data_IF_393819269632
#
_entry.id   IF_393819269632
#
_cell.length_a   1.000
_cell.length_b   1.000
_cell.length_c   1.000
_cell.angle_alpha   90.00
_cell.angle_beta   90.00
_cell.angle_gamma   90.00
#
_symmetry.space_group_name_H-M   'P 1'
#
loop_
_entity.id
_entity.type
_entity.pdbx_description
1 polymer ?
#
# COMPACT_ATOMS: atom_id res chain seq x y z
N UNK A 1 -28.14 15.03 15.72
CA UNK A 1 -28.42 14.05 15.38
C UNK A 1 -26.57 13.70 14.17
N UNK A 2 -26.34 12.64 14.43
CA UNK A 2 -24.80 12.20 13.49
C UNK A 2 -24.88 12.98 12.51
N UNK A 3 -23.94 13.51 11.25
CA UNK A 3 -23.25 13.72 10.34
C UNK A 3 -24.05 12.57 9.47
N UNK A 4 -24.53 12.79 8.50
CA UNK A 4 -25.10 12.18 7.23
C UNK A 4 -23.51 11.09 6.86
N UNK A 5 -23.48 10.20 7.41
CA UNK A 5 -22.19 9.18 6.36
C UNK A 5 -22.54 7.98 5.35
N UNK A 6 -21.55 8.28 4.21
CA UNK A 6 -21.73 7.36 3.09
C UNK A 6 -20.59 6.11 3.44
N UNK A 7 -20.06 5.77 4.43
CA UNK A 7 -19.48 4.59 4.69
C UNK A 7 -17.87 5.03 3.71
N UNK A 8 -17.75 5.66 3.03
CA UNK A 8 -16.44 6.06 2.06
C UNK A 8 -15.23 5.82 2.86
N UNK A 9 -15.16 6.43 4.25
CA UNK A 9 -13.88 6.45 5.10
C UNK A 9 -13.72 5.15 5.81
N UNK A 10 -14.71 4.38 5.90
CA UNK A 10 -14.90 3.37 6.57
C UNK A 10 -14.37 3.32 7.92
N UNK A 11 -13.06 3.16 8.69
CA UNK A 11 -12.74 3.44 9.71
C UNK A 11 -12.22 4.32 10.04
N UNK A 12 -11.65 4.72 9.20
CA UNK A 12 -10.55 5.85 8.91
C UNK A 12 -11.49 7.42 8.75
N UNK A 13 -12.48 7.69 9.67
CA UNK A 13 -13.51 8.55 9.71
C UNK A 13 -13.02 9.88 10.24
N UNK A 14 -11.67 9.63 11.44
CA UNK A 14 -11.27 10.70 11.46
C UNK A 14 -12.25 11.66 12.50
N UNK A 15 -13.35 11.55 12.83
CA UNK A 15 -14.51 12.46 12.90
C UNK A 15 -14.36 13.57 13.88
N UNK A 16 -14.86 14.84 14.06
CA UNK A 16 -14.37 15.90 14.85
C UNK A 16 -14.79 15.64 15.96
N UNK A 17 -13.72 16.04 17.21
CA UNK A 17 -13.96 16.00 18.60
C UNK A 17 -14.89 17.41 18.75
N UNK A 18 -15.45 17.07 20.36
CA UNK A 18 -16.44 18.68 20.57
C UNK A 18 -15.70 19.21 21.16
N UNK A 19 -15.82 20.76 21.11
CA UNK A 19 -14.71 21.71 21.61
C UNK A 19 -14.21 21.44 23.13
N UNK A 20 -15.17 21.07 24.26
CA UNK A 20 -14.24 20.45 25.39
C UNK A 20 -13.49 19.40 25.01
N UNK A 21 -13.79 18.29 24.58
CA UNK A 21 -12.16 17.13 24.16
C UNK A 21 -11.84 17.45 23.65
N UNK A 22 -11.69 18.73 22.54
CA UNK A 22 -10.49 19.10 21.89
C UNK A 22 -9.01 20.12 23.08
N UNK A 23 -10.45 21.00 24.15
CA UNK A 23 -9.49 21.73 25.14
C UNK A 23 -8.63 20.64 25.66
N UNK A 24 -8.79 19.52 25.72
CA UNK A 24 -7.96 18.62 26.84
C UNK A 24 -6.73 18.50 26.46
N UNK A 25 -6.35 18.48 24.41
CA UNK A 25 -5.56 17.76 24.28
C UNK A 25 -4.18 19.11 23.49
N UNK A 26 -2.75 18.90 23.98
CA UNK A 26 -1.66 19.77 23.87
C UNK A 26 -1.88 20.42 22.44
N UNK A 27 -1.35 21.61 21.89
CA UNK A 27 -1.74 21.94 20.60
C UNK A 27 -0.16 21.63 20.02
N UNK A 28 -0.02 20.78 18.89
CA UNK A 28 1.19 20.51 18.23
C UNK A 28 1.53 21.26 17.41
N UNK A 29 3.24 21.61 17.66
CA UNK A 29 3.72 22.79 17.03
C UNK A 29 3.79 22.49 15.65
N UNK A 30 4.48 21.39 15.08
CA UNK A 30 5.05 20.77 13.98
C UNK A 30 4.30 19.09 14.21
N UNK A 31 4.75 18.51 12.91
CA UNK A 31 5.39 17.21 12.21
C UNK A 31 6.61 17.24 11.57
N UNK A 32 7.35 16.44 11.68
CA UNK A 32 8.49 16.60 10.79
C UNK A 32 8.39 15.07 10.57
N UNK A 33 8.26 14.88 9.10
CA UNK A 33 8.52 13.77 8.62
C UNK A 33 10.37 13.52 7.84
N UNK A 34 10.13 12.91 8.49
CA UNK A 34 12.42 12.62 8.12
C UNK A 34 12.30 12.08 6.70
N UNK A 35 11.93 12.58 5.83
CA UNK A 35 11.96 12.61 4.29
C UNK A 35 11.74 13.31 3.32
N UNK A 36 12.57 13.55 2.30
CA UNK A 36 12.56 14.61 1.13
C UNK A 36 11.32 14.30 0.22
N UNK A 37 11.03 12.67 0.02
CA UNK A 37 10.69 12.33 -1.18
C UNK A 37 9.05 11.71 -0.60
N UNK A 38 7.75 12.85 -1.39
CA UNK A 38 6.73 12.58 -1.10
C UNK A 38 5.65 11.85 -1.13
N UNK A 39 6.43 10.69 -1.83
CA UNK A 39 6.16 9.33 -2.30
C UNK A 39 6.51 8.30 -1.17
N UNK A 40 7.53 8.20 -0.24
CA UNK A 40 8.13 8.19 0.98
C UNK A 40 6.20 7.45 1.66
N UNK A 41 6.83 6.39 2.32
CA UNK A 41 6.13 5.45 3.64
C UNK A 41 5.95 7.17 4.80
N UNK A 42 7.23 7.60 5.23
CA UNK A 42 7.45 8.88 6.45
C UNK A 42 6.73 9.65 5.96
N UNK A 43 6.83 10.34 4.60
CA UNK A 43 6.24 11.47 4.20
C UNK A 43 4.71 11.16 4.26
N UNK A 44 3.75 10.12 3.19
CA UNK A 44 2.67 9.64 3.54
C UNK A 44 1.79 9.71 4.96
N UNK A 45 2.80 9.26 5.75
CA UNK A 45 2.46 8.81 7.64
C UNK A 45 2.59 10.32 8.18
N UNK A 46 3.43 11.50 7.83
CA UNK A 46 3.24 12.89 8.49
C UNK A 46 1.78 13.47 7.98
N UNK A 47 2.03 12.85 6.53
CA UNK A 47 0.15 13.34 5.88
C UNK A 47 -0.72 12.79 6.46
N UNK A 48 -1.13 11.76 7.03
CA UNK A 48 -2.22 10.84 7.66
C UNK A 48 -1.99 11.32 9.03
N UNK A 49 -1.01 11.84 9.85
CA UNK A 49 -1.34 12.67 10.86
C UNK A 49 -1.51 13.62 10.67
N UNK A 50 -1.17 14.63 9.94
CA UNK A 50 -1.99 16.29 9.77
C UNK A 50 -3.20 15.89 9.50
N UNK A 51 -3.71 14.97 8.39
CA UNK A 51 -5.03 14.66 8.05
C UNK A 51 -5.87 14.53 10.10
N UNK A 52 -5.37 13.72 10.32
CA UNK A 52 -5.83 13.23 11.64
C UNK A 52 -6.29 14.08 12.41
N UNK A 53 -5.25 15.12 12.83
CA UNK A 53 -5.02 16.12 13.74
C UNK A 53 -5.84 17.35 13.49
N UNK A 54 -5.98 17.80 12.03
CA UNK A 54 -6.91 18.38 11.62
C UNK A 54 -8.10 18.17 11.86
N UNK A 55 -8.60 16.95 11.11
CA UNK A 55 -10.23 16.72 11.36
C UNK A 55 -10.75 16.43 12.62
N UNK A 56 -10.11 15.47 13.61
CA UNK A 56 -10.20 15.34 15.02
C UNK A 56 -10.14 16.16 15.98
N UNK A 57 -8.99 17.12 16.00
CA UNK A 57 -8.27 17.84 16.61
C UNK A 57 -8.44 19.66 16.50
N UNK A 58 -8.79 19.82 14.90
CA UNK A 58 -9.31 20.98 14.30
C UNK A 58 -8.11 21.38 14.36
N UNK A 59 -6.68 21.24 14.84
CA UNK A 59 -5.37 21.53 14.74
C UNK A 59 -4.74 21.42 13.03
N UNK A 60 -4.48 22.76 13.12
CA UNK A 60 -3.47 23.04 11.52
C UNK A 60 -2.01 23.26 11.97
N UNK A 61 -1.88 21.94 11.30
CA UNK A 61 0.26 21.65 11.85
C UNK A 61 0.70 21.56 10.59
N UNK A 62 1.62 22.36 10.19
CA UNK A 62 2.68 22.07 8.86
C UNK A 62 3.62 20.76 9.05
N UNK A 63 3.84 20.26 7.88
CA UNK A 63 4.76 18.99 7.90
C UNK A 63 5.93 19.91 7.90
N UNK A 64 7.08 19.27 7.75
CA UNK A 64 8.44 19.56 8.17
C UNK A 64 9.25 18.63 7.08
N UNK A 65 10.41 18.72 6.80
CA UNK A 65 10.91 17.36 6.34
C UNK A 65 12.73 17.37 7.52
N UNK A 66 13.19 18.28 8.21
CA UNK A 66 14.06 18.80 8.42
C UNK A 66 13.85 19.04 10.46
N UNK A 67 14.47 18.11 11.28
CA UNK A 67 14.61 18.60 12.39
C UNK A 67 15.04 20.05 12.93
N UNK A 68 14.24 20.94 13.59
CA UNK A 68 14.57 22.30 14.35
C UNK A 68 14.34 21.97 15.54
N UNK A 69 15.41 22.77 16.12
CA UNK A 69 15.55 23.38 17.80
C UNK A 69 14.08 24.29 17.88
N UNK A 70 13.23 23.74 18.46
CA UNK A 70 11.83 24.29 19.25
C UNK A 70 11.58 23.78 20.33
N UNK A 71 11.13 24.42 20.96
CA UNK A 71 10.42 24.62 22.49
C UNK A 71 9.18 24.03 22.54
N UNK A 72 8.39 24.09 20.72
CA UNK A 72 7.12 23.26 21.02
C UNK A 72 7.05 22.04 21.09
N UNK A 73 5.83 21.50 21.05
CA UNK A 73 5.53 19.77 20.68
C UNK A 73 5.47 19.35 19.56
N UNK A 74 6.58 18.73 19.25
CA UNK A 74 6.23 18.17 17.79
C UNK A 74 6.58 16.75 17.29
N UNK A 75 5.71 16.15 16.63
CA UNK A 75 5.62 15.04 16.09
C UNK A 75 6.31 14.57 15.08
N UNK A 76 8.05 13.75 15.47
CA UNK A 76 8.84 13.00 14.40
C UNK A 76 8.42 11.97 14.14
N UNK A 77 8.25 11.66 12.48
CA UNK A 77 8.10 10.49 12.18
C UNK A 77 9.21 10.32 10.86
N UNK A 78 10.29 9.08 11.34
CA UNK A 78 11.23 8.61 10.53
C UNK A 78 11.89 6.95 10.30
N UNK A 79 12.44 6.74 9.94
CA UNK A 79 12.93 5.25 10.07
C UNK A 79 13.95 5.59 11.28
N UNK A 80 14.88 4.34 11.80
CA UNK A 80 15.98 4.05 12.49
C UNK A 80 16.72 4.57 11.98
N UNK A 81 17.48 4.14 10.85
CA UNK A 81 18.22 5.20 9.80
C UNK A 81 18.30 6.51 9.97
N UNK A 82 17.07 6.85 9.56
CA UNK A 82 17.13 8.21 9.69
C UNK A 82 17.10 9.35 10.80
N UNK A 83 16.78 8.47 11.84
CA UNK A 83 16.56 9.11 13.09
C UNK A 83 18.08 9.01 14.13
N UNK A 84 18.85 7.95 13.20
CA UNK A 84 20.33 7.92 13.96
C UNK A 84 21.18 8.97 13.53
N UNK A 85 20.77 9.08 11.64
CA UNK A 85 21.53 9.98 11.22
C UNK A 85 21.61 12.09 11.52
N UNK A 86 20.25 11.80 12.37
CA UNK A 86 20.30 13.15 12.88
C UNK A 86 20.47 13.17 14.33
N UNK A 87 20.99 12.21 14.52
CA UNK A 87 22.00 12.76 16.13
C UNK A 87 20.93 12.54 17.38
N UNK A 88 19.95 11.12 16.91
CA UNK A 88 18.91 10.82 18.07
C UNK A 88 19.89 9.45 18.83
N UNK A 89 20.90 9.30 18.42
CA UNK A 89 21.26 8.00 19.50
C UNK A 89 21.01 7.91 20.62
N UNK A 90 20.68 9.36 21.46
CA UNK A 90 20.25 9.05 22.94
C UNK A 90 19.30 8.11 23.25
N UNK A 91 18.24 8.34 21.78
CA UNK A 91 16.74 8.15 21.63
C UNK A 91 16.66 6.95 21.54
N UNK A 92 17.73 6.40 20.99
CA UNK A 92 17.40 5.12 19.90
C UNK A 92 18.02 3.89 20.93
N UNK A 93 18.43 3.97 21.78
CA UNK A 93 18.83 2.56 22.73
C UNK A 93 18.21 2.07 23.67
N UNK A 94 16.81 2.36 23.50
CA UNK A 94 16.05 1.53 23.72
C UNK A 94 14.82 0.94 22.97
N UNK A 95 15.12 1.02 21.29
CA UNK A 95 15.01 1.03 20.22
C UNK A 95 15.08 -0.54 20.30
N UNK A 96 13.86 -1.33 19.90
CA UNK A 96 13.96 -2.73 19.81
C UNK A 96 14.40 -3.18 18.06
N UNK A 97 15.35 -4.15 17.50
CA UNK A 97 15.48 -4.26 16.59
C UNK A 97 13.76 -4.07 15.70
N UNK A 98 14.00 -3.84 14.38
CA UNK A 98 12.61 -3.46 13.91
C UNK A 98 12.40 -4.72 12.40
N UNK A 99 11.53 -5.51 12.26
CA UNK A 99 11.42 -6.25 10.91
C UNK A 99 11.01 -4.60 10.02
N UNK A 100 10.74 -5.69 8.40
CA UNK A 100 10.70 -5.14 7.39
C UNK A 100 8.80 -4.61 7.90
N UNK A 101 8.40 -3.04 7.44
CA UNK A 101 7.41 -2.85 8.08
C UNK A 101 6.96 -2.64 9.75
N UNK A 102 8.07 -2.72 10.13
CA UNK A 102 7.75 -2.35 11.95
C UNK A 102 7.75 -0.62 12.34
N UNK A 103 7.40 -0.47 13.21
CA UNK A 103 7.63 0.88 13.68
C UNK A 103 7.82 0.82 15.06
N UNK A 104 7.90 2.02 15.32
CA UNK A 104 8.07 2.04 16.55
C UNK A 104 7.58 3.27 17.61
N UNK A 105 6.80 3.13 18.33
CA UNK A 105 5.69 4.26 19.32
C UNK A 105 6.15 3.87 20.47
N UNK A 106 6.88 4.65 21.45
CA UNK A 106 7.28 4.49 22.79
C UNK A 106 5.69 5.11 23.79
N UNK A 107 4.93 4.04 23.72
CA UNK A 107 4.64 3.82 25.42
C UNK A 107 4.87 2.01 24.93
N UNK A 108 5.45 1.62 23.64
CA UNK A 108 5.37 -0.05 23.35
C UNK A 108 5.80 -0.11 21.97
N UNK A 109 6.78 -1.53 21.91
CA UNK A 109 6.83 -1.53 20.73
C UNK A 109 6.41 -3.03 20.36
N UNK A 110 6.01 -3.05 18.99
CA UNK A 110 5.19 -4.40 18.78
C UNK A 110 5.36 -4.57 17.07
N UNK A 111 6.19 -5.64 16.74
CA UNK A 111 6.42 -6.29 15.31
C UNK A 111 5.34 -7.13 14.94
N UNK A 112 4.79 -7.27 13.47
CA UNK A 112 3.88 -8.16 13.56
C UNK A 112 4.13 -9.72 13.24
N UNK A 113 3.44 -10.64 13.91
CA UNK A 113 4.32 -12.09 13.93
C UNK A 113 4.17 -12.63 12.16
N UNK A 114 3.42 -12.07 11.45
CA UNK A 114 4.18 -12.67 10.19
C UNK A 114 4.40 -11.48 9.54
N UNK A 115 5.27 -11.95 8.74
CA UNK A 115 6.16 -11.07 7.71
C UNK A 115 5.48 -10.88 6.42
N UNK A 116 4.61 -11.30 5.81
CA UNK A 116 3.58 -11.41 5.10
C UNK A 116 1.65 -11.15 4.78
N UNK A 117 1.30 -10.17 4.93
CA UNK A 117 -0.23 -10.06 5.83
C UNK A 117 -0.57 -9.85 4.14
N UNK A 118 -1.28 -10.22 3.45
CA UNK A 118 -1.80 -9.67 2.17
C UNK A 118 -3.93 -9.95 2.24
N UNK A 119 -3.71 -9.33 1.10
CA UNK A 119 -5.40 -9.50 0.88
C UNK A 119 -5.45 -10.59 -0.71
N UNK A 120 -6.55 -10.74 -1.16
CA UNK A 120 -6.55 -11.85 -2.69
C UNK A 120 -8.19 -10.83 -3.13
N UNK A 121 -7.79 -10.73 -4.24
CA UNK A 121 -9.04 -9.69 -4.59
C UNK A 121 -9.32 -10.91 -6.04
N UNK A 122 -10.61 -11.27 -5.69
CA UNK A 122 -11.36 -11.95 -7.15
C UNK A 122 -11.80 -11.26 -8.36
N UNK A 123 -11.13 -10.01 -8.51
CA UNK A 123 -11.40 -9.19 -9.84
C UNK A 123 -10.99 -9.54 -11.38
N UNK A 124 -11.94 -9.42 -12.06
CA UNK A 124 -11.46 -9.52 -13.23
C UNK A 124 -11.32 -8.52 -14.04
N UNK A 125 -10.90 -8.93 -15.23
CA UNK A 125 -10.42 -7.42 -16.03
C UNK A 125 -11.49 -6.99 -16.57
N UNK A 126 -12.40 -7.14 -17.02
CA UNK A 126 -13.92 -6.63 -17.19
C UNK A 126 -14.52 -5.91 -16.00
N UNK A 127 -14.19 -5.92 -14.83
CA UNK A 127 -14.89 -5.36 -13.75
C UNK A 127 -15.28 -5.92 -13.16
N UNK A 128 -16.07 -6.86 -13.27
CA UNK A 128 -16.48 -8.02 -12.34
C UNK A 128 -15.88 -8.87 -11.23
N UNK A 129 -16.53 -9.05 -10.04
CA UNK A 129 -15.93 -9.78 -8.86
C UNK A 129 -16.51 -10.86 -8.57
N UNK A 130 -15.63 -12.26 -9.28
CA UNK A 130 -15.91 -13.55 -8.20
C UNK A 130 -16.67 -13.24 -6.71
N UNK A 131 -17.30 -13.72 -6.87
CA UNK A 131 -18.10 -13.92 -5.02
C UNK A 131 -18.37 -12.42 -4.53
N UNK A 132 -17.92 -11.35 -5.41
CA UNK A 132 -18.61 -10.47 -5.46
C UNK A 132 -20.26 -9.31 -4.67
N UNK A 133 -19.95 -9.01 -3.52
CA UNK A 133 -20.92 -8.28 -3.30
C UNK A 133 -20.96 -6.79 -2.40
N UNK A 134 -19.78 -6.13 -3.11
CA UNK A 134 -19.42 -5.03 -2.78
C UNK A 134 -19.38 -4.06 -3.84
N UNK A 135 -19.80 -4.59 -4.81
CA UNK A 135 -20.21 -3.32 -6.24
C UNK A 135 -19.25 -4.43 -7.63
N UNK A 136 -18.49 -3.50 -7.97
CA UNK A 136 -17.66 -3.54 -9.35
C UNK A 136 -15.89 -3.49 -8.59
N UNK A 137 -14.90 -4.13 -10.08
CA UNK A 137 -13.24 -3.81 -9.27
C UNK A 137 -13.35 -2.26 -9.33
N UNK A 138 -12.46 -2.15 -8.05
CA UNK A 138 -11.44 -1.03 -8.45
C UNK A 138 -10.17 -0.76 -9.03
N UNK A 139 -9.61 -1.70 -9.58
CA UNK A 139 -8.53 -2.45 -10.62
C UNK A 139 -8.86 -2.23 -12.11
N UNK A 140 -9.75 -2.92 -12.39
CA UNK A 140 -9.97 -2.78 -13.61
C UNK A 140 -11.47 -2.97 -14.69
N UNK A 141 -11.57 -2.46 -15.41
CA UNK A 141 -13.05 -2.26 -16.48
C UNK A 141 -12.82 -2.73 -18.00
N UNK A 142 -13.34 -3.15 -18.55
CA UNK A 142 -13.25 -3.23 -20.30
C UNK A 142 -11.90 -3.92 -20.28
N UNK A 143 -11.69 -5.34 -20.09
CA UNK A 143 -10.30 -5.74 -20.08
C UNK A 143 -8.77 -4.71 -19.58
N UNK A 144 -9.08 -3.88 -18.74
CA UNK A 144 -7.85 -3.36 -18.67
C UNK A 144 -7.95 -2.48 -17.11
N UNK A 145 -6.72 -2.05 -17.00
CA UNK A 145 -6.12 -1.15 -15.38
C UNK A 145 -6.86 0.06 -15.99
N UNK A 146 -8.09 0.53 -14.62
CA UNK A 146 -8.17 1.46 -14.89
C UNK A 146 -7.55 2.90 -14.82
N UNK A 147 -8.18 4.17 -15.34
CA UNK A 147 -7.18 5.47 -15.52
C UNK A 147 -7.24 5.98 -14.37
N UNK A 148 -8.35 6.26 -13.64
CA UNK A 148 -8.55 6.76 -12.29
C UNK A 148 -8.55 5.84 -11.21
N UNK A 149 -7.14 5.91 -10.20
CA UNK A 149 -7.13 5.09 -9.25
C UNK A 149 -7.13 5.55 -7.87
N UNK A 150 -8.11 6.65 -7.89
CA UNK A 150 -8.23 7.41 -6.70
C UNK A 150 -8.88 6.60 -5.56
N UNK A 151 -9.60 5.41 -5.80
CA UNK A 151 -10.25 4.50 -4.99
C UNK A 151 -9.46 3.61 -4.95
N UNK A 152 -8.13 3.03 -5.10
CA UNK A 152 -6.45 2.55 -5.31
C UNK A 152 -6.15 2.71 -3.86
N UNK A 153 -5.96 4.28 -4.30
CA UNK A 153 -5.39 5.27 -3.09
C UNK A 153 -6.02 4.95 -1.35
N UNK A 154 -7.37 5.15 -1.44
CA UNK A 154 -7.77 5.14 -0.52
C UNK A 154 -8.15 3.80 -0.22
N UNK A 155 -7.57 2.90 -0.81
CA UNK A 155 -7.96 1.37 -0.49
C UNK A 155 -6.61 0.64 0.35
N UNK A 156 -5.49 1.10 -0.58
CA UNK A 156 -4.29 1.26 0.21
C UNK A 156 -3.96 1.50 1.43
N UNK A 157 -4.77 3.25 1.64
CA UNK A 157 -4.80 3.41 3.27
C UNK A 157 -5.50 2.76 4.49
N UNK A 158 -6.32 2.29 3.58
CA UNK A 158 -6.76 0.80 4.85
C UNK A 158 -5.91 -0.22 5.20
N UNK A 159 -5.71 -0.62 4.09
CA UNK A 159 -4.99 -2.05 4.35
C UNK A 159 -3.55 -1.78 5.22
N UNK A 160 -3.53 -0.34 5.14
CA UNK A 160 -1.75 0.08 5.44
C UNK A 160 -2.31 0.45 6.90
N UNK A 161 -3.43 1.21 7.18
CA UNK A 161 -3.99 1.50 8.77
C UNK A 161 -4.00 0.00 9.79
N UNK A 162 -4.17 -0.99 8.71
CA UNK A 162 -4.45 -2.65 9.90
C UNK A 162 -3.38 -3.11 9.46
N UNK A 163 -2.02 -2.65 8.84
CA UNK A 163 -0.70 -3.42 8.71
C UNK A 163 -0.45 -4.17 7.72
N UNK A 164 -1.68 -4.47 6.62
CA UNK A 164 -1.62 -5.05 5.47
C UNK A 164 -0.49 -4.63 4.37
N UNK A 165 0.30 -5.63 4.36
CA UNK A 165 1.51 -4.83 3.29
C UNK A 165 1.74 -5.56 2.05
N UNK A 166 0.42 -6.59 1.58
CA UNK A 166 0.08 -7.16 0.42
C UNK A 166 -1.03 -7.53 -0.18
N UNK A 167 -0.91 -7.21 -1.84
CA UNK A 167 -2.44 -7.15 -2.44
C UNK A 167 -2.44 -7.97 -3.41
N UNK A 168 -2.92 -9.07 -3.97
CA UNK A 168 -2.99 -9.73 -5.27
C UNK A 168 -4.23 -9.37 -5.68
N UNK A 169 -4.00 -8.58 -6.66
CA UNK A 169 -5.25 -7.36 -7.18
C UNK A 169 -6.51 -8.18 -8.32
N UNK A 170 -6.17 -9.85 -8.76
CA UNK A 170 -6.41 -10.22 -10.02
C UNK A 170 -7.09 -11.70 -9.07
N UNK A 171 -8.00 -12.34 -9.74
CA UNK A 171 -8.84 -13.52 -9.81
C UNK A 171 -7.65 -14.53 -9.69
N UNK A 172 -7.76 -15.69 -9.24
CA UNK A 172 -7.16 -17.03 -9.05
C UNK A 172 -7.87 -17.48 -10.30
N UNK A 173 -8.73 -17.23 -10.69
CA UNK A 173 -9.39 -17.71 -12.01
C UNK A 173 -8.74 -16.78 -12.70
N UNK A 174 -7.42 -16.71 -13.64
CA UNK A 174 -7.08 -15.28 -14.22
C UNK A 174 -6.92 -15.33 -15.29
N UNK A 175 -6.62 -14.57 -16.42
CA UNK A 175 -6.74 -14.14 -17.65
C UNK A 175 -5.47 -14.17 -18.00
N UNK A 176 -4.65 -14.43 -18.92
CA UNK A 176 -3.76 -14.54 -19.68
C UNK A 176 -3.85 -13.25 -20.24
N UNK A 177 -4.82 -12.38 -20.69
CA UNK A 177 -4.80 -10.65 -21.18
C UNK A 177 -4.31 -9.99 -20.13
N UNK A 178 -3.92 -10.40 -18.72
CA UNK A 178 -3.36 -9.56 -18.15
C UNK A 178 -2.03 -9.22 -18.16
N UNK A 179 -1.56 -10.04 -18.76
CA UNK A 179 0.16 -9.91 -19.46
C UNK A 179 0.48 -9.13 -20.63
N UNK A 180 -0.33 -8.46 -21.46
CA UNK A 180 -0.39 -7.46 -22.00
C UNK A 180 0.38 -6.47 -21.73
N UNK A 181 1.31 -5.71 -22.83
CA UNK A 181 1.81 -4.27 -22.38
C UNK A 181 0.98 -3.32 -21.70
N UNK A 182 -0.06 -3.27 -22.01
CA UNK A 182 -1.28 -1.90 -21.55
C UNK A 182 -1.17 -2.34 -20.17
N UNK A 183 -1.97 -3.48 -19.98
CA UNK A 183 -1.67 -4.35 -18.93
C UNK A 183 -1.12 -4.01 -17.31
N UNK A 184 0.41 -4.41 -18.22
CA UNK A 184 1.30 -4.39 -17.50
C UNK A 184 2.20 -3.08 -16.94
N UNK A 185 1.77 -1.88 -17.65
CA UNK A 185 1.95 -0.78 -17.19
C UNK A 185 1.06 -0.33 -16.52
N UNK A 186 -0.01 -0.84 -16.24
CA UNK A 186 -1.36 -0.93 -15.34
C UNK A 186 -0.62 -1.00 -14.15
N UNK A 187 -0.33 -2.02 -13.82
CA UNK A 187 0.09 -2.75 -13.01
C UNK A 187 1.16 -1.82 -12.59
N UNK A 188 2.20 -1.30 -12.76
CA UNK A 188 2.82 -0.73 -12.09
C UNK A 188 2.22 0.92 -12.22
N UNK A 189 1.39 1.57 -12.70
CA UNK A 189 0.58 2.38 -11.93
C UNK A 189 0.20 2.09 -10.89
N UNK A 190 -0.52 0.80 -10.73
CA UNK A 190 -1.56 0.36 -9.33
C UNK A 190 -0.22 0.43 -8.43
N UNK A 191 0.72 -0.57 -8.52
CA UNK A 191 2.13 -0.11 -7.41
C UNK A 191 2.65 0.79 -7.04
N UNK A 192 2.83 1.81 -7.92
CA UNK A 192 3.15 3.11 -7.70
C UNK A 192 2.48 3.70 -6.57
N UNK A 193 0.88 3.66 -6.62
CA UNK A 193 -0.26 4.38 -6.02
C UNK A 193 -0.13 3.64 -4.16
N UNK A 194 -0.22 2.10 -4.20
CA UNK A 194 -0.43 1.44 -3.42
C UNK A 194 1.43 1.28 -2.38
N UNK A 195 2.42 1.59 -3.26
CA UNK A 195 4.04 1.72 -2.55
C UNK A 195 4.34 2.85 -1.05
N UNK A 196 3.61 4.05 -1.54
CA UNK A 196 3.68 4.56 -0.38
C UNK A 196 3.27 4.36 0.96
N UNK A 197 2.07 3.66 0.94
CA UNK A 197 1.40 2.83 2.24
C UNK A 197 2.48 1.43 2.73
N UNK A 198 2.82 0.94 1.92
CA UNK A 198 3.81 -0.20 1.95
C UNK A 198 3.32 -1.58 1.74
N UNK A 199 1.89 -1.21 0.78
CA UNK A 199 1.42 -2.26 0.40
C UNK A 199 2.04 -2.95 -1.24
N UNK A 200 2.68 -3.90 -0.78
CA UNK A 200 3.24 -4.47 -1.97
C UNK A 200 2.28 -5.22 -3.36
N UNK A 201 2.12 -5.15 -4.51
CA UNK A 201 1.54 -5.48 -5.55
C UNK A 201 1.90 -6.77 -6.09
N UNK A 202 1.16 -8.17 -6.21
CA UNK A 202 1.40 -9.15 -7.23
C UNK A 202 -0.04 -9.64 -7.70
N UNK A 203 -0.11 -11.14 -8.63
CA UNK A 203 -0.94 -11.02 -9.52
C UNK A 203 -1.44 -12.43 -9.74
N UNK A 204 -2.89 -13.15 -9.52
CA UNK A 204 -2.52 -14.31 -10.04
C UNK A 204 -2.11 -14.92 -11.88
N UNK A 205 -1.64 -15.90 -11.88
CA UNK A 205 -1.19 -16.28 -13.33
C UNK A 205 -2.48 -17.41 -13.24
N UNK A 206 -2.64 -16.82 -14.99
CA UNK A 206 -3.12 -17.82 -16.10
C UNK A 206 -2.01 -19.30 -16.26
N UNK A 207 -2.15 -20.24 -15.75
CA UNK A 207 -1.15 -21.68 -15.71
C UNK A 207 -0.64 -21.46 -17.32
N UNK A 208 -1.96 -21.38 -18.21
CA UNK A 208 -1.74 -21.81 -19.54
C UNK A 208 -1.42 -20.46 -20.32
N UNK A 209 -1.03 -19.12 -19.91
CA UNK A 209 -0.80 -18.34 -20.73
C UNK A 209 0.26 -18.83 -21.82
N UNK A 210 1.73 -19.43 -21.64
CA UNK A 210 2.51 -19.73 -23.28
C UNK A 210 1.93 -19.83 -24.36
N UNK A 211 0.47 -21.12 -24.04
CA UNK A 211 0.00 -21.26 -25.37
C UNK A 211 -1.19 -20.25 -25.89
N UNK A 212 -1.87 -19.48 -24.96
CA UNK A 212 -2.75 -18.57 -25.20
C UNK A 212 -2.36 -17.21 -25.45
N UNK A 213 -1.34 -16.82 -25.04
CA UNK A 213 -0.50 -15.35 -25.26
C UNK A 213 0.58 -15.39 -26.19
N UNK A 214 1.12 -16.31 -26.28
CA UNK A 214 2.33 -16.33 -27.08
C UNK A 214 2.64 -17.37 -28.03
N UNK A 215 1.18 -18.48 -28.15
CA UNK A 215 1.09 -19.27 -28.99
C UNK A 215 1.71 -20.95 -29.11
N UNK A 216 2.83 -20.69 -27.76
CA UNK A 216 3.59 -22.34 -27.99
C UNK A 216 2.23 -23.15 -27.77
N UNK A 217 3.23 -24.26 -28.21
CA UNK A 217 2.29 -25.50 -28.36
C UNK A 217 2.03 -26.47 -27.16
N UNK A 218 2.67 -25.73 -26.10
CA UNK A 218 2.53 -26.70 -24.49
C UNK A 218 2.95 -25.28 -23.41
N UNK A 219 2.38 -25.68 -22.29
CA UNK A 219 2.70 -24.78 -21.18
C UNK A 219 3.12 -25.72 -20.10
N UNK A 220 4.39 -26.85 -20.68
CA UNK A 220 4.71 -28.40 -20.10
C UNK A 220 6.34 -26.73 -19.20
N UNK A 221 6.49 -27.11 -17.94
CA UNK A 221 6.83 -26.22 -17.16
C UNK A 221 8.73 -26.64 -17.18
N UNK A 222 8.87 -27.96 -17.84
CA UNK A 222 10.30 -28.34 -18.55
C UNK A 222 10.63 -28.13 -19.71
N UNK A 223 9.51 -27.22 -19.98
CA UNK A 223 9.82 -27.30 -21.76
C UNK A 223 10.65 -25.74 -21.74
N UNK A 224 11.63 -25.72 -22.49
CA UNK A 224 12.68 -24.42 -22.53
C UNK A 224 12.06 -23.45 -22.95
N UNK A 225 11.30 -23.32 -24.25
CA UNK A 225 10.30 -22.23 -24.22
C UNK A 225 9.51 -21.56 -23.80
N UNK A 226 8.96 -22.43 -22.65
CA UNK A 226 7.85 -22.17 -21.81
C UNK A 226 9.10 -21.50 -20.51
N UNK A 227 9.87 -21.96 -20.03
CA UNK A 227 10.95 -20.93 -18.74
C UNK A 227 10.87 -19.82 -19.77
N UNK A 228 11.80 -19.91 -21.06
CA UNK A 228 11.79 -18.30 -21.27
C UNK A 228 10.51 -17.62 -21.59
N UNK A 229 9.56 -17.90 -21.59
CA UNK A 229 8.19 -17.30 -21.61
C UNK A 229 8.30 -16.79 -20.50
N UNK A 230 8.03 -17.13 -18.99
CA UNK A 230 7.74 -16.57 -17.87
C UNK A 230 8.96 -16.21 -17.37
N UNK A 231 10.22 -16.26 -17.93
CA UNK A 231 11.34 -15.02 -17.81
C UNK A 231 11.39 -14.06 -18.14
N UNK A 232 10.48 -14.03 -19.38
CA UNK A 232 10.57 -12.53 -20.13
C UNK A 232 9.59 -12.04 -19.47
N UNK A 233 8.44 -12.56 -19.58
CA UNK A 233 7.10 -12.14 -18.84
C UNK A 233 7.68 -11.15 -17.00
N UNK A 234 8.35 -12.39 -16.35
CA UNK A 234 8.60 -11.67 -15.03
C UNK A 234 9.87 -10.74 -14.91
N UNK A 235 10.51 -10.73 -16.16
CA UNK A 235 11.51 -9.28 -16.25
C UNK A 235 10.50 -8.13 -16.63
N UNK A 236 9.84 -8.19 -17.47
CA UNK A 236 9.03 -6.83 -17.76
C UNK A 236 8.14 -6.54 -16.34
N UNK A 237 7.70 -7.35 -16.24
CA UNK A 237 6.52 -7.21 -14.34
C UNK A 237 7.82 -6.56 -13.54
N UNK A 238 9.08 -6.69 -13.30
CA UNK A 238 9.86 -6.67 -12.19
C UNK A 238 10.13 -5.28 -12.96
N UNK A 239 10.35 -4.68 -14.25
CA UNK A 239 10.97 -3.51 -14.74
C UNK A 239 9.97 -2.56 -14.10
N UNK A 240 8.36 -3.18 -14.19
CA UNK A 240 7.68 -2.03 -13.65
C UNK A 240 7.09 -1.72 -12.28
N UNK A 241 7.12 -2.85 -11.94
CA UNK A 241 6.82 -3.23 -10.31
C UNK A 241 8.14 -4.11 -9.65
N UNK A 242 9.02 -3.14 -9.71
CA UNK A 242 10.21 -3.77 -9.10
C UNK A 242 10.26 -4.41 -7.30
N UNK A 243 9.58 -3.58 -6.64
CA UNK A 243 9.12 -4.82 -5.87
C UNK A 243 8.01 -5.62 -5.79
N UNK A 244 7.75 -6.22 -6.62
CA UNK A 244 6.61 -7.01 -6.86
C UNK A 244 6.64 -7.87 -5.45
N UNK A 245 5.27 -8.43 -4.44
CA UNK A 245 5.20 -9.23 -3.75
C UNK A 245 5.37 -10.38 -4.31
N UNK A 246 4.84 -11.07 -5.63
CA UNK A 246 5.11 -12.40 -5.79
C UNK A 246 3.83 -12.95 -7.09
N UNK A 247 3.46 -13.99 -7.65
CA UNK A 247 2.78 -14.37 -8.10
C UNK A 247 2.06 -15.77 -6.79
N UNK A 248 0.37 -15.67 -7.21
CA UNK A 248 -0.27 -16.22 -6.64
C UNK A 248 -0.81 -17.74 -8.25
N UNK A 249 -1.16 -18.87 -7.53
CA UNK A 249 -1.19 -19.92 -8.42
C UNK A 249 -2.13 -20.75 -8.20
N UNK A 250 -3.26 -20.66 -9.26
CA UNK A 250 -4.75 -21.71 -8.65
C UNK A 250 -4.50 -22.84 -10.27
N UNK A 251 -4.06 -23.58 -10.04
CA UNK A 251 -3.73 -24.69 -11.22
C UNK A 251 -4.79 -26.17 -10.86
N UNK A 252 -5.12 -26.70 -11.42
CA UNK A 252 -5.83 -28.20 -11.37
C UNK A 252 -7.06 -28.02 -10.20
N UNK A 253 -7.51 -26.81 -10.10
CA UNK A 253 -8.62 -26.66 -9.57
C UNK A 253 -9.80 -26.32 -9.84
#
# INVERSE_FOLDING_TARGET
MLPSETGIDAWLRYATLSETLRSFHKPVSSIVALSTNPTSPVFIAGEELQCGLTRILGQTVQIESHLRADTGVSIIVGTLSTLQANGSDCLLQSVPALDEDGFWLDTNAYNPGAAIRYVNEWDNLDGSIERGYGGKSIFFRDGQVLKDLSRVRQYARLLASIRINGCIVNNVNSSHNLLNETNLDGLGRIADIMRPYGVRVGVSLFFDTPRSLAGLPTSDPLDPDVIKFWEDITAKLYKRVPDMLGYTIKANS
#
